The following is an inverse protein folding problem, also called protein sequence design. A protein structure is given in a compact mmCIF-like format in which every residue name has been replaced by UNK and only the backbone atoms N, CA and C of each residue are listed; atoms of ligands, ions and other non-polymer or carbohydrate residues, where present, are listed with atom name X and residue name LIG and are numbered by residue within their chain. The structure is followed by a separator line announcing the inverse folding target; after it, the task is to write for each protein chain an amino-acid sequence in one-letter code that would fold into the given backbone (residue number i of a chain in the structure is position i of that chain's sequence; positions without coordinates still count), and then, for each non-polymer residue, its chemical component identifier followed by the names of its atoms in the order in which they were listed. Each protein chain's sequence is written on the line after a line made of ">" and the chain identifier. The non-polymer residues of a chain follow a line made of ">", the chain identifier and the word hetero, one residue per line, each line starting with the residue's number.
data_IF_560784795295
#
_entry.id   IF_560784795295
#
_cell.length_a   1.000
_cell.length_b   1.000
_cell.length_c   1.000
_cell.angle_alpha   90.00
_cell.angle_beta   90.00
_cell.angle_gamma   90.00
#
_symmetry.space_group_name_H-M   'P 1'
#
loop_
_entity.id
_entity.type
_entity.pdbx_description
1 polymer ?
#
# COMPACT_ATOMS: atom_id res chain seq x y z
N UNK A 1 37.05 -33.39 25.37
CA UNK A 1 35.85 -32.49 24.78
C UNK A 1 36.18 -31.65 23.75
N UNK A 2 36.41 -31.32 22.79
CA UNK A 2 36.32 -30.22 21.97
C UNK A 2 35.48 -29.28 21.90
N UNK A 3 35.33 -28.21 22.49
CA UNK A 3 34.26 -27.02 22.46
C UNK A 3 33.94 -26.13 21.35
N UNK A 4 34.51 -26.21 20.48
CA UNK A 4 34.16 -25.75 18.95
C UNK A 4 33.36 -26.40 18.16
N UNK A 5 32.36 -26.97 18.18
CA UNK A 5 31.18 -27.33 17.83
C UNK A 5 30.31 -27.21 17.95
N UNK A 6 29.89 -26.44 18.85
CA UNK A 6 28.55 -26.05 19.27
C UNK A 6 28.29 -24.01 18.26
N UNK A 7 29.85 -23.80 18.69
CA UNK A 7 29.84 -22.39 17.85
C UNK A 7 29.23 -22.31 16.74
N UNK A 8 29.73 -23.34 15.60
CA UNK A 8 29.74 -23.50 14.55
C UNK A 8 27.96 -23.75 14.23
N UNK A 9 27.34 -24.82 14.49
CA UNK A 9 25.81 -24.53 14.49
C UNK A 9 24.88 -23.51 14.87
N UNK A 10 25.07 -22.73 16.36
CA UNK A 10 24.56 -21.54 16.16
C UNK A 10 24.50 -20.41 15.17
N UNK A 11 26.34 -19.99 14.42
CA UNK A 11 26.58 -19.52 13.53
C UNK A 11 25.59 -19.76 12.17
N UNK A 12 25.32 -21.23 12.11
CA UNK A 12 24.84 -21.46 10.81
C UNK A 12 23.30 -21.63 11.35
N UNK A 13 22.56 -21.82 12.28
CA UNK A 13 21.30 -21.29 12.55
C UNK A 13 20.80 -19.37 12.33
N UNK A 14 21.80 -18.96 13.42
CA UNK A 14 21.55 -17.18 13.28
C UNK A 14 21.65 -16.76 11.68
N UNK A 15 22.63 -17.63 10.47
CA UNK A 15 22.72 -17.29 9.46
C UNK A 15 21.53 -17.77 8.82
N UNK A 16 21.02 -18.73 8.71
CA UNK A 16 19.32 -19.23 8.25
C UNK A 16 18.44 -18.29 8.59
N UNK A 17 18.21 -17.87 10.11
CA UNK A 17 17.24 -16.94 10.63
C UNK A 17 17.52 -15.58 9.95
N UNK A 18 18.59 -15.01 9.33
CA UNK A 18 18.86 -13.72 8.83
C UNK A 18 18.74 -13.79 7.76
N UNK A 19 19.04 -14.32 6.81
CA UNK A 19 18.11 -15.27 5.48
C UNK A 19 16.73 -15.27 5.04
N UNK A 20 16.15 -15.41 6.46
CA UNK A 20 14.40 -15.11 5.93
C UNK A 20 14.48 -13.21 6.35
N UNK A 21 15.06 -12.30 6.88
CA UNK A 21 14.91 -11.04 6.46
C UNK A 21 15.78 -10.79 5.30
N UNK A 22 16.80 -10.76 4.62
CA UNK A 22 17.02 -11.06 3.18
C UNK A 22 16.48 -11.81 2.34
N UNK A 23 15.39 -11.32 1.86
CA UNK A 23 14.40 -11.73 0.95
C UNK A 23 15.25 -12.29 -0.69
N UNK A 24 15.62 -13.68 -0.87
CA UNK A 24 16.41 -13.73 -1.89
C UNK A 24 16.24 -13.32 -2.87
N UNK A 25 17.05 -12.65 -4.06
CA UNK A 25 16.77 -11.57 -4.71
C UNK A 25 16.27 -12.02 -6.08
N UNK A 26 15.74 -13.38 -6.21
CA UNK A 26 14.51 -13.93 -6.88
C UNK A 26 13.04 -13.84 -6.29
N UNK A 27 12.88 -13.66 -5.20
CA UNK A 27 11.56 -13.55 -4.34
C UNK A 27 11.17 -12.08 -3.94
N UNK A 28 11.46 -10.85 -3.98
CA UNK A 28 11.28 -9.61 -3.54
C UNK A 28 10.52 -9.24 -3.42
N UNK A 29 9.61 -9.32 -4.96
CA UNK A 29 8.25 -8.93 -5.07
C UNK A 29 7.17 -9.63 -4.28
N UNK A 30 7.18 -10.49 -3.72
CA UNK A 30 6.72 -12.03 -3.22
C UNK A 30 6.37 -11.33 -1.51
N UNK A 31 8.02 -11.08 -0.72
CA UNK A 31 7.52 -10.60 0.37
C UNK A 31 7.69 -8.90 0.15
N UNK A 32 7.69 -8.32 -0.46
CA UNK A 32 7.41 -6.73 -0.39
C UNK A 32 5.96 -6.62 -0.85
N UNK A 33 5.06 -7.45 -0.76
CA UNK A 33 4.04 -7.41 -0.68
C UNK A 33 3.27 -7.82 0.48
N UNK A 34 3.67 -8.40 1.30
CA UNK A 34 3.04 -8.60 2.79
C UNK A 34 2.78 -7.82 3.25
N UNK A 35 2.96 -6.00 3.03
CA UNK A 35 2.48 -4.95 3.87
C UNK A 35 1.67 -4.66 3.12
N UNK A 36 1.24 -4.51 2.00
CA UNK A 36 -0.41 -4.55 0.90
C UNK A 36 -1.35 -5.64 1.44
N UNK A 37 -0.47 -7.02 1.61
CA UNK A 37 -1.96 -8.04 2.27
C UNK A 37 -2.09 -7.46 3.21
N UNK A 38 -1.53 -7.01 4.42
CA UNK A 38 -2.09 -6.87 5.26
C UNK A 38 -2.97 -5.50 5.51
N UNK A 39 -2.78 -4.57 4.90
CA UNK A 39 -3.54 -3.83 4.40
C UNK A 39 -4.64 -3.39 3.53
N UNK A 40 -4.76 -5.13 2.56
CA UNK A 40 -5.94 -5.12 1.99
C UNK A 40 -6.79 -5.85 3.12
N UNK A 41 -6.31 -6.84 3.19
CA UNK A 41 -6.93 -7.35 4.84
C UNK A 41 -7.63 -7.32 5.75
N UNK A 42 -6.54 -6.34 6.36
CA UNK A 42 -7.25 -4.90 7.53
C UNK A 42 -8.34 -4.18 7.19
N UNK A 43 -8.41 -3.53 5.50
CA UNK A 43 -9.67 -3.03 5.29
C UNK A 43 -10.90 -3.88 4.97
N UNK A 44 -10.45 -5.59 4.50
CA UNK A 44 -11.42 -6.03 4.09
C UNK A 44 -11.99 -6.38 5.89
N UNK A 45 -11.50 -6.42 6.64
CA UNK A 45 -11.91 -6.90 7.86
C UNK A 45 -12.32 -5.63 8.46
N UNK A 46 -12.25 -4.32 8.29
CA UNK A 46 -12.90 -3.15 8.56
C UNK A 46 -14.43 -3.28 7.92
N UNK A 47 -14.44 -3.50 6.97
CA UNK A 47 -15.48 -3.58 5.86
C UNK A 47 -16.29 -4.41 6.23
N UNK A 48 -16.12 -5.62 6.80
CA UNK A 48 -16.80 -6.92 7.03
C UNK A 48 -17.78 -6.63 8.65
N UNK A 49 -16.80 -5.58 9.77
CA UNK A 49 -17.42 -5.13 10.89
C UNK A 49 -18.04 -4.35 10.49
N UNK A 50 -18.09 -3.21 9.65
CA UNK A 50 -19.14 -1.96 9.13
C UNK A 50 -20.31 -2.38 8.66
N UNK A 51 -20.08 -3.89 7.53
CA UNK A 51 -21.12 -4.85 6.77
C UNK A 51 -22.36 -5.46 7.68
N UNK A 52 -21.53 -5.82 8.95
CA UNK A 52 -22.09 -6.78 9.84
C UNK A 52 -23.07 -5.66 10.52
N UNK A 53 -22.51 -4.66 11.11
CA UNK A 53 -23.30 -3.37 12.14
C UNK A 53 -24.37 -2.80 11.21
N UNK A 54 -23.95 -2.44 10.01
CA UNK A 54 -25.20 -1.91 9.38
C UNK A 54 -26.66 -3.03 8.77
N UNK A 55 -25.84 -4.08 8.54
CA UNK A 55 -26.86 -5.26 8.04
C UNK A 55 -27.67 -5.92 9.66
N UNK A 56 -27.14 -6.20 10.64
CA UNK A 56 -27.79 -6.34 11.93
C UNK A 56 -28.70 -5.44 12.83
N UNK A 57 -27.89 -3.98 12.88
CA UNK A 57 -28.81 -2.79 13.81
C UNK A 57 -29.82 -1.91 12.16
N UNK A 58 -30.68 -1.17 12.56
CA UNK A 58 -31.29 -0.23 11.80
C UNK A 58 -30.33 0.94 12.05
N UNK A 59 -30.66 1.46 11.11
CA UNK A 59 -29.88 2.72 10.98
C UNK A 59 -29.80 4.19 12.59
N UNK A 60 -30.87 3.81 12.93
CA UNK A 60 -31.36 4.72 14.56
C UNK A 60 -30.45 4.07 15.54
N UNK A 61 -30.26 2.53 15.37
CA UNK A 61 -29.40 1.92 16.25
C UNK A 61 -27.86 2.18 16.34
N UNK A 62 -27.63 2.19 14.87
CA UNK A 62 -26.23 2.84 14.29
C UNK A 62 -25.86 4.19 15.11
N UNK A 63 -26.81 4.57 14.36
CA UNK A 63 -26.46 6.12 15.06
C UNK A 63 -26.29 6.58 16.46
N UNK A 64 -27.35 6.00 17.02
CA UNK A 64 -26.95 5.98 18.30
C UNK A 64 -26.01 5.64 19.17
N UNK A 65 -25.89 3.83 18.91
CA UNK A 65 -24.62 3.28 19.49
C UNK A 65 -23.83 2.05 19.01
N UNK A 66 -24.70 1.70 17.74
CA UNK A 66 -23.84 0.49 16.98
C UNK A 66 -22.15 1.39 16.44
N UNK A 67 -22.58 2.43 16.13
CA UNK A 67 -21.24 2.73 15.64
C UNK A 67 -19.85 2.63 16.43
N UNK A 68 -20.14 2.65 17.70
CA UNK A 68 -19.25 2.25 19.08
C UNK A 68 -18.36 0.53 18.70
N UNK A 69 -18.87 -0.50 18.10
CA UNK A 69 -18.71 -1.72 17.93
C UNK A 69 -17.71 -1.62 16.77
N UNK A 70 -17.46 -0.77 15.67
CA UNK A 70 -16.12 -1.43 15.04
C UNK A 70 -14.92 -0.86 15.84
N UNK A 71 -15.26 1.25 16.59
CA UNK A 71 -14.18 1.42 17.13
C UNK A 71 -13.71 0.31 18.60
N UNK A 72 -14.69 -0.08 19.41
CA UNK A 72 -14.40 -1.04 20.20
C UNK A 72 -13.51 -2.62 19.45
N UNK A 73 -13.36 -2.56 18.82
CA UNK A 73 -12.95 -3.99 18.19
C UNK A 73 -11.55 -3.43 17.43
N UNK A 74 -11.49 -1.98 16.89
CA UNK A 74 -10.22 -1.96 16.40
C UNK A 74 -9.76 -1.55 17.80
N UNK A 75 -9.91 -0.88 18.97
CA UNK A 75 -8.73 -0.72 19.69
C UNK A 75 -8.27 -2.36 20.46
N UNK A 76 -9.40 -3.47 20.81
CA UNK A 76 -8.91 -4.65 21.02
C UNK A 76 -7.53 -5.53 19.99
N UNK A 77 -7.74 -5.17 18.03
CA UNK A 77 -7.30 -5.24 17.54
C UNK A 77 -5.70 -4.71 18.38
N UNK A 78 -5.35 -3.00 18.53
CA UNK A 78 -4.30 -2.57 18.72
C UNK A 78 -3.89 -2.67 19.80
N UNK A 79 -4.30 -3.01 21.12
CA UNK A 79 -4.00 -3.67 22.04
C UNK A 79 -2.81 -5.31 22.16
N UNK A 80 -3.52 -5.86 21.12
CA UNK A 80 -3.37 -7.13 20.48
C UNK A 80 -1.78 -6.99 19.99
N UNK A 81 -2.02 -6.04 18.88
CA UNK A 81 -0.32 -5.46 18.06
C UNK A 81 0.12 -4.59 19.43
N UNK A 82 0.06 -4.28 19.89
CA UNK A 82 0.91 -3.45 21.18
C UNK A 82 1.62 -4.84 22.10
N UNK A 83 1.32 -5.84 22.54
CA UNK A 83 1.32 -6.71 22.53
C UNK A 83 2.08 -7.86 22.33
N UNK A 84 1.89 -7.78 20.78
CA UNK A 84 2.48 -8.56 19.85
C UNK A 84 4.48 -7.52 19.44
N UNK A 85 3.80 -6.48 19.79
CA UNK A 85 5.11 -5.65 19.32
C UNK A 85 6.00 -6.01 20.66
N UNK A 86 5.76 -6.12 21.89
CA UNK A 86 6.87 -6.52 22.90
C UNK A 86 8.01 -7.05 23.28
N UNK A 87 7.03 -8.64 22.26
CA UNK A 87 7.93 -9.87 21.84
C UNK A 87 8.95 -10.07 20.94
N UNK A 88 9.15 -8.95 20.26
CA UNK A 88 10.00 -8.59 18.87
C UNK A 88 11.25 -7.70 19.01
N UNK A 89 12.14 -8.58 19.00
CA UNK A 89 13.72 -7.84 19.56
C UNK A 89 14.02 -7.05 18.27
N UNK A 90 14.64 -6.04 18.62
CA UNK A 90 15.06 -4.86 17.84
C UNK A 90 16.27 -6.14 16.78
N UNK A 91 16.33 -5.26 15.36
CA UNK A 91 16.95 -6.04 14.69
C UNK A 91 18.48 -5.80 14.84
N UNK A 92 19.18 -5.90 14.90
CA UNK A 92 20.49 -6.07 15.31
C UNK A 92 21.47 -5.75 13.95
N UNK A 93 20.79 -5.52 12.98
CA UNK A 93 21.31 -4.48 11.87
C UNK A 93 21.57 -2.94 11.57
N UNK A 94 21.04 -2.41 13.27
CA UNK A 94 22.05 -1.52 13.55
C UNK A 94 23.03 -1.31 14.59
N UNK A 95 23.49 -2.37 14.72
CA UNK A 95 24.79 -2.80 16.38
C UNK A 95 25.91 -3.42 15.27
N UNK A 96 25.83 -3.49 13.82
CA UNK A 96 27.33 -3.97 13.53
C UNK A 96 27.70 -2.49 12.63
N UNK A 97 27.17 -1.63 12.14
CA UNK A 97 27.58 -0.45 11.15
C UNK A 97 28.11 0.61 12.07
N UNK A 98 28.77 0.18 13.30
CA UNK A 98 29.58 1.11 14.09
C UNK A 98 31.35 0.98 13.51
N UNK A 99 31.34 -0.03 12.86
CA UNK A 99 33.00 -0.14 12.36
C UNK A 99 33.14 0.74 10.66
N UNK A 100 32.09 1.44 10.14
CA UNK A 100 32.57 2.35 9.11
C UNK A 100 32.62 3.68 9.31
N UNK A 101 33.79 4.25 10.11
CA UNK A 101 34.32 5.21 10.24
C UNK A 101 34.92 5.24 8.85
N UNK A 102 35.10 6.64 7.99
CA UNK A 102 35.63 6.62 6.75
C UNK A 102 35.17 6.74 5.49
N UNK A 103 34.04 7.22 5.40
CA UNK A 103 33.46 7.19 3.52
C UNK A 103 32.69 8.62 3.64
N UNK A 104 33.05 9.46 2.51
CA UNK A 104 32.70 10.90 1.94
C UNK A 104 30.53 11.09 2.29
N UNK A 105 30.20 12.21 3.25
CA UNK A 105 29.07 12.66 2.95
C UNK A 105 28.31 12.15 1.59
N UNK A 106 27.11 11.64 1.87
CA UNK A 106 26.11 11.43 0.61
C UNK A 106 25.67 12.77 0.07
N UNK A 107 25.88 13.08 -0.89
CA UNK A 107 25.54 14.18 -1.83
C UNK A 107 24.14 14.67 -1.20
N UNK A 108 23.71 15.81 -0.45
CA UNK A 108 22.63 16.21 -0.26
C UNK A 108 21.36 16.17 -1.22
N UNK A 109 22.52 16.82 -2.38
CA UNK A 109 21.33 16.62 -3.77
C UNK A 109 20.67 15.21 -4.05
N UNK A 110 22.03 14.09 -4.03
CA UNK A 110 20.91 12.97 -4.64
C UNK A 110 19.87 12.64 -3.45
N UNK A 111 20.29 12.74 -2.51
CA UNK A 111 18.77 12.12 -1.41
C UNK A 111 17.53 12.87 -1.68
N UNK A 112 17.63 14.41 -1.80
CA UNK A 112 16.54 15.17 -2.02
C UNK A 112 16.37 14.82 -3.50
N UNK A 113 16.61 14.57 -4.26
CA UNK A 113 16.10 13.88 -5.30
C UNK A 113 15.35 12.46 -5.64
N UNK A 114 15.83 11.80 -4.85
CA UNK A 114 15.33 10.02 -4.41
C UNK A 114 14.04 10.39 -3.14
N UNK A 115 14.44 10.96 -2.33
CA UNK A 115 12.70 11.77 -1.56
C UNK A 115 11.47 12.84 -2.64
N UNK A 116 12.14 13.46 -3.44
CA UNK A 116 11.55 13.84 -4.32
C UNK A 116 10.52 12.74 -5.40
N UNK A 117 11.57 11.94 -5.96
CA UNK A 117 10.91 10.78 -6.98
C UNK A 117 9.55 10.02 -6.23
N UNK A 118 10.54 9.42 -4.89
CA UNK A 118 9.68 8.66 -4.23
C UNK A 118 8.13 9.40 -4.05
N UNK A 119 8.52 10.54 -3.55
CA UNK A 119 6.73 11.63 -3.51
C UNK A 119 6.07 11.24 -4.56
N UNK A 120 6.49 12.02 -5.91
CA UNK A 120 5.90 11.87 -7.12
C UNK A 120 5.20 10.97 -7.73
N UNK A 121 6.26 9.53 -7.05
CA UNK A 121 6.04 7.82 -7.65
C UNK A 121 4.89 7.35 -6.79
N UNK A 122 4.63 7.92 -5.34
CA UNK A 122 3.98 7.44 -4.55
C UNK A 122 2.29 8.35 -4.71
N UNK A 123 2.89 9.63 -5.03
CA UNK A 123 1.66 10.25 -5.09
C UNK A 123 0.17 10.13 -5.74
N UNK A 124 0.15 9.46 -6.79
CA UNK A 124 -0.39 8.79 -7.96
C UNK A 124 -1.03 6.99 -7.07
N UNK A 125 -0.18 6.55 -6.66
CA UNK A 125 -0.57 5.18 -6.27
C UNK A 125 -1.41 5.54 -4.32
N UNK A 126 -1.14 6.33 -3.80
CA UNK A 126 -1.45 6.49 -2.81
C UNK A 126 -2.74 7.12 -3.03
N UNK A 127 -3.06 8.17 -3.95
CA UNK A 127 -4.29 8.84 -3.84
C UNK A 127 -5.33 7.91 -4.86
N UNK A 128 -5.02 6.49 -5.64
CA UNK A 128 -5.81 5.87 -5.99
C UNK A 128 -6.55 4.88 -5.25
N UNK A 129 -5.20 4.37 -4.26
CA UNK A 129 -5.58 3.82 -2.85
C UNK A 129 -6.40 4.19 -2.20
N UNK A 130 -6.21 5.25 -1.64
CA UNK A 130 -7.42 5.46 -0.71
C UNK A 130 -9.05 6.11 -1.52
N UNK A 131 -8.41 6.23 -2.27
CA UNK A 131 -10.17 6.55 -3.39
C UNK A 131 -11.16 5.02 -3.40
N UNK A 132 -10.12 4.03 -3.66
CA UNK A 132 -10.82 3.02 -4.51
C UNK A 132 -10.95 1.89 -3.28
N UNK A 133 -9.96 1.89 -1.99
CA UNK A 133 -9.87 1.16 -0.88
C UNK A 133 -10.87 1.74 -0.22
N UNK A 134 -11.16 3.12 -0.23
CA UNK A 134 -12.21 3.75 1.09
C UNK A 134 -13.45 4.81 0.74
N UNK A 135 -13.10 5.43 -0.14
CA UNK A 135 -13.94 6.54 -0.50
C UNK A 135 -14.92 5.96 -1.14
N UNK A 136 -14.37 5.23 -2.46
CA UNK A 136 -15.92 4.90 -3.04
C UNK A 136 -16.76 4.43 -2.83
N UNK A 137 -17.01 3.52 -1.34
CA UNK A 137 -18.12 2.80 -0.91
C UNK A 137 -18.90 4.21 -0.07
N UNK A 138 -18.68 5.48 0.42
CA UNK A 138 -19.16 6.72 0.56
C UNK A 138 -19.53 6.99 -0.56
N UNK A 139 -18.95 7.29 -1.94
CA UNK A 139 -19.53 7.67 -2.28
C UNK A 139 -20.57 6.92 -3.42
N UNK A 140 -20.62 5.37 -3.45
CA UNK A 140 -21.95 4.64 -3.61
C UNK A 140 -23.26 5.16 -2.69
N UNK A 141 -22.48 5.32 -1.51
CA UNK A 141 -23.97 5.41 -0.22
C UNK A 141 -24.31 7.04 -0.72
N UNK A 142 -23.83 7.89 -0.83
CA UNK A 142 -23.51 9.21 -0.83
C UNK A 142 -24.32 10.39 -1.55
N UNK A 143 -23.84 9.62 -2.62
CA UNK A 143 -24.32 10.14 -4.02
C UNK A 143 -25.30 9.42 -4.69
N UNK A 144 -24.45 7.57 -4.92
CA UNK A 144 -25.88 6.98 -5.83
C UNK A 144 -26.63 6.64 -5.05
N UNK A 145 -27.15 6.49 -3.42
CA UNK A 145 -28.15 5.90 -2.62
C UNK A 145 -28.45 4.65 -2.69
N UNK A 146 -27.16 4.07 -2.62
CA UNK A 146 -26.64 2.73 -2.53
C UNK A 146 -26.81 2.29 -1.30
N UNK A 147 -27.49 1.34 -0.46
CA UNK A 147 -27.60 0.60 0.65
C UNK A 147 -25.88 0.75 1.37
N UNK A 148 -26.02 0.61 2.64
CA UNK A 148 -24.60 1.31 3.14
C UNK A 148 -24.64 -0.11 3.66
N UNK A 149 -25.23 -1.29 4.04
CA UNK A 149 -24.88 -2.91 4.21
C UNK A 149 -24.19 -3.54 2.71
N UNK A 150 -25.06 -3.10 1.30
CA UNK A 150 -24.62 -3.60 0.37
C UNK A 150 -23.20 -2.87 -0.38
N UNK A 151 -23.50 -1.64 -0.03
CA UNK A 151 -21.80 -0.96 -0.29
C UNK A 151 -20.62 -1.51 0.15
N UNK A 152 -20.81 -1.89 1.87
CA UNK A 152 -19.90 -2.42 2.38
C UNK A 152 -19.41 -3.83 2.07
N UNK A 153 -20.47 -4.81 2.08
CA UNK A 153 -20.17 -6.17 1.11
C UNK A 153 -19.58 -6.32 -0.11
N UNK A 154 -19.93 -5.17 -0.82
CA UNK A 154 -19.56 -5.55 -2.23
C UNK A 154 -18.02 -4.88 -2.30
N UNK A 155 -17.44 -4.13 -1.03
CA UNK A 155 -16.49 -3.30 -1.14
C UNK A 155 -15.32 -4.48 0.02
N UNK A 156 -15.59 -5.65 0.44
CA UNK A 156 -15.26 -6.43 1.04
C UNK A 156 -14.73 -7.81 0.05
N UNK A 157 -15.75 -7.86 -1.05
CA UNK A 157 -15.79 -8.54 -2.04
C UNK A 157 -14.31 -7.83 -3.03
N UNK A 158 -14.43 -7.19 -3.55
CA UNK A 158 -13.42 -6.23 -4.14
C UNK A 158 -11.90 -6.34 -3.61
N UNK A 159 -12.00 -5.72 -2.35
CA UNK A 159 -11.14 -6.30 -1.20
C UNK A 159 -10.10 -7.51 -1.51
N UNK A 160 -11.30 -8.82 -0.89
CA UNK A 160 -10.69 -9.97 -1.39
C UNK A 160 -10.08 -10.06 -2.74
N UNK A 161 -10.98 -10.21 -3.62
CA UNK A 161 -10.35 -9.89 -5.21
C UNK A 161 -9.08 -9.33 -5.12
N UNK A 162 -8.80 -8.44 -4.82
CA UNK A 162 -7.45 -7.81 -4.84
C UNK A 162 -6.44 -8.84 -4.08
N UNK A 163 -6.75 -9.07 -3.02
CA UNK A 163 -5.73 -10.14 -2.16
C UNK A 163 -5.43 -10.97 -2.81
N UNK A 164 -5.96 -12.02 -3.78
CA UNK A 164 -5.71 -12.68 -4.80
C UNK A 164 -4.70 -12.36 -5.69
N UNK A 165 -4.88 -10.99 -6.29
CA UNK A 165 -4.19 -10.80 -7.46
C UNK A 165 -2.60 -10.24 -6.75
N UNK A 166 -2.53 -9.81 -5.73
CA UNK A 166 -1.10 -9.49 -5.11
C UNK A 166 -0.10 -10.55 -5.40
N UNK A 167 0.09 -11.87 -5.16
CA UNK A 167 1.02 -12.85 -5.56
C UNK A 167 1.10 -12.65 -7.28
N UNK A 168 0.07 -12.86 -8.04
CA UNK A 168 0.47 -12.80 -9.07
C UNK A 168 1.01 -11.82 -10.06
N UNK A 169 0.61 -10.81 -9.25
CA UNK A 169 1.49 -9.40 -9.90
C UNK A 169 2.77 -9.05 -9.46
N UNK A 170 2.76 -9.97 -7.95
CA UNK A 170 4.32 -9.98 -7.59
C UNK A 170 5.31 -10.97 -8.47
N UNK A 171 4.63 -12.00 -8.50
CA UNK A 171 5.15 -12.90 -9.87
C UNK A 171 5.06 -12.65 -11.20
N UNK A 172 4.67 -11.66 -11.81
CA UNK A 172 4.63 -10.80 -12.94
C UNK A 172 6.00 -10.23 -13.03
N UNK A 173 5.92 -9.22 -11.43
CA UNK A 173 7.29 -8.28 -11.47
C UNK A 173 8.19 -8.95 -11.57
N UNK A 174 8.48 -10.38 -11.54
CA UNK A 174 9.66 -10.70 -11.21
C UNK A 174 10.31 -11.06 -12.81
N UNK A 175 9.33 -11.21 -13.63
CA UNK A 175 9.22 -11.80 -15.19
C UNK A 175 9.30 -10.06 -16.04
N UNK A 176 8.70 -9.34 -15.39
CA UNK A 176 8.51 -7.94 -16.67
C UNK A 176 9.56 -6.66 -16.36
N UNK A 177 10.11 -7.14 -14.64
CA UNK A 177 10.53 -5.77 -14.25
C UNK A 177 9.68 -4.63 -13.55
N UNK A 178 10.02 -3.88 -12.57
CA UNK A 178 9.82 -3.26 -11.52
C UNK A 178 9.19 -1.69 -12.50
N UNK A 179 9.59 -1.25 -13.29
CA UNK A 179 9.36 0.19 -14.13
C UNK A 179 8.64 0.12 -14.63
N UNK A 180 8.19 -0.81 -15.92
CA UNK A 180 7.27 -0.76 -17.02
C UNK A 180 5.99 -1.29 -16.18
N UNK A 181 5.94 -2.13 -15.18
CA UNK A 181 5.12 -2.70 -14.49
C UNK A 181 4.11 -1.60 -13.45
N UNK A 182 4.55 -0.63 -13.02
CA UNK A 182 4.20 1.00 -12.08
C UNK A 182 3.89 1.69 -12.98
N UNK A 183 4.42 2.02 -14.73
CA UNK A 183 3.69 2.62 -15.94
C UNK A 183 2.78 2.05 -16.12
N UNK A 184 2.46 1.01 -16.66
CA UNK A 184 1.22 0.07 -16.74
C UNK A 184 -0.05 0.48 -15.88
N UNK A 185 0.54 0.58 -14.08
CA UNK A 185 -0.15 1.05 -13.34
C UNK A 185 -0.97 2.00 -13.77
N UNK A 186 -0.34 3.27 -13.78
CA UNK A 186 -0.45 4.14 -14.19
C UNK A 186 -1.85 4.62 -15.32
N UNK A 187 -1.01 4.37 -16.31
CA UNK A 187 -1.91 3.94 -18.01
C UNK A 187 -3.15 3.61 -17.72
N UNK A 188 -2.83 2.24 -16.87
CA UNK A 188 -4.56 1.69 -16.57
C UNK A 188 -5.04 2.34 -15.46
N UNK A 189 -4.74 2.87 -14.50
CA UNK A 189 -5.46 4.04 -13.88
C UNK A 189 -6.00 5.22 -14.54
N UNK A 190 -5.56 5.60 -14.71
CA UNK A 190 -5.76 6.77 -15.70
C UNK A 190 -6.88 6.73 -17.06
N UNK A 191 -6.11 5.51 -17.94
CA UNK A 191 -7.18 4.81 -18.82
C UNK A 191 -9.31 4.65 -18.21
N UNK A 192 -8.88 3.95 -16.67
CA UNK A 192 -9.95 3.46 -16.05
C UNK A 192 -10.65 3.97 -15.05
N UNK A 193 -10.21 5.31 -14.74
CA UNK A 193 -10.44 6.51 -13.58
C UNK A 193 -12.47 6.44 -14.37
N UNK A 194 -11.86 6.71 -14.67
CA UNK A 194 -13.39 7.82 -15.83
C UNK A 194 -14.48 6.82 -15.79
N UNK A 195 -14.28 5.53 -17.00
CA UNK A 195 -15.14 4.61 -16.96
C UNK A 195 -15.71 3.94 -15.81
N UNK A 196 -14.79 3.36 -14.51
CA UNK A 196 -14.83 2.58 -13.90
C UNK A 196 -15.62 3.94 -12.64
N UNK A 197 -15.18 4.85 -12.42
CA UNK A 197 -16.34 5.92 -11.39
C UNK A 197 -18.06 5.87 -12.28
N UNK A 198 -17.80 5.93 -13.65
CA UNK A 198 -19.39 6.28 -14.73
C UNK A 198 -20.16 4.94 -14.45
N UNK A 199 -19.28 3.26 -14.08
CA UNK A 199 -20.13 2.94 -13.99
C UNK A 199 -20.64 2.31 -12.42
N UNK A 200 -20.51 3.24 -11.16
CA UNK A 200 -20.96 3.12 -9.60
C UNK A 200 -22.08 3.95 -10.41
N UNK A 201 -22.91 3.05 -10.01
CA UNK A 201 -24.59 3.25 -9.37
C UNK A 201 -25.07 2.98 -8.84
N UNK A 202 -26.90 2.95 -8.13
CA UNK A 202 -27.14 2.16 -6.96
C UNK A 202 -27.21 0.74 -6.49
N UNK A 203 -27.21 0.06 -7.58
CA UNK A 203 -26.93 -1.43 -7.85
C UNK A 203 -25.38 -1.69 -7.07
N UNK A 204 -25.46 -2.78 -5.74
CA UNK A 204 -24.32 -3.46 -5.45
C UNK A 204 -23.14 -3.99 -6.38
N UNK A 205 -23.48 -4.65 -7.19
CA UNK A 205 -22.84 -5.16 -8.43
C UNK A 205 -22.44 -4.21 -9.34
N UNK A 206 -22.67 -3.17 -9.49
CA UNK A 206 -21.49 -1.76 -10.23
C UNK A 206 -20.56 -1.13 -9.55
N UNK A 207 -20.69 -1.40 -7.97
CA UNK A 207 -19.95 -1.07 -7.45
C UNK A 207 -18.71 -2.61 -6.93
N UNK A 208 -19.19 -3.53 -7.06
CA UNK A 208 -18.36 -4.66 -6.81
C UNK A 208 -17.61 -4.59 -8.17
N UNK A 209 -17.85 -4.87 -9.31
CA UNK A 209 -17.34 -4.76 -10.92
C UNK A 209 -16.35 -3.49 -10.30
N UNK A 210 -16.54 -2.11 -10.63
CA UNK A 210 -16.10 -0.96 -10.45
C UNK A 210 -14.55 -1.06 -9.56
N UNK A 211 -14.87 -1.53 -8.41
CA UNK A 211 -13.78 -1.91 -6.91
C UNK A 211 -13.02 -2.63 -7.59
N UNK A 212 -13.44 -3.80 -8.06
CA UNK A 212 -12.77 -5.18 -8.07
C UNK A 212 -11.64 -4.57 -9.06
N UNK A 213 -12.22 -4.29 -10.67
CA UNK A 213 -10.83 -4.05 -11.48
C UNK A 213 -10.03 -2.92 -11.15
N UNK A 214 -10.58 -1.65 -9.86
CA UNK A 214 -9.23 -0.83 -9.53
C UNK A 214 -8.61 -1.05 -9.11
N UNK A 215 -9.49 -1.98 -7.51
CA UNK A 215 -8.25 -2.70 -6.62
C UNK A 215 -7.40 -3.68 -7.35
N UNK A 216 -7.93 -4.40 -8.40
CA UNK A 216 -6.84 -4.98 -9.10
C UNK A 216 -5.64 -4.54 -9.70
N UNK A 217 -6.02 -3.51 -10.10
CA UNK A 217 -4.99 -2.66 -10.96
C UNK A 217 -4.33 -1.76 -9.56
N UNK A 218 -5.18 -1.34 -8.44
CA UNK A 218 -3.78 -0.75 -7.15
C UNK A 218 -2.80 -1.63 -6.72
N UNK A 219 -3.23 -3.46 -6.73
CA UNK A 219 -2.60 -3.95 -6.44
C UNK A 219 -1.03 -4.49 -7.21
N UNK A 220 -1.48 -3.83 -8.34
CA UNK A 220 0.09 -3.71 -9.47
C UNK A 220 1.19 -3.00 -8.03
N UNK A 221 1.52 -1.23 -8.11
CA UNK A 221 2.32 -1.15 -7.28
C UNK A 221 2.09 -1.53 -5.50
N UNK A 222 1.39 -2.16 -5.18
CA UNK A 222 1.16 -2.76 -3.68
C UNK A 222 2.21 -4.14 -3.85
N UNK A 223 2.63 -5.05 -4.59
CA UNK A 223 3.39 -6.02 -4.84
C UNK A 223 4.41 -5.27 -5.02
N UNK A 224 4.75 -4.14 -5.53
CA UNK A 224 6.69 -4.04 -5.99
C UNK A 224 7.06 -2.83 -4.96
N UNK A 225 6.49 -2.08 -4.24
CA UNK A 225 6.53 -0.76 -3.84
C UNK A 225 7.40 -0.84 -3.17
N UNK A 226 7.95 -1.59 -2.34
CA UNK A 226 8.45 -1.90 -0.83
C UNK A 226 9.78 -2.03 -1.49
N UNK A 227 9.55 -3.00 -2.01
CA UNK A 227 10.91 -3.51 -3.62
C UNK A 227 11.24 -2.11 -3.98
N UNK A 228 10.78 -1.43 -4.87
CA UNK A 228 10.91 0.04 -5.89
C UNK A 228 11.61 0.93 -4.41
N UNK A 229 11.04 0.96 -3.33
CA UNK A 229 11.11 2.39 -2.54
C UNK A 229 12.66 1.85 -1.84
N UNK A 230 12.80 0.06 -1.88
CA UNK A 230 14.68 0.25 -1.00
C UNK A 230 15.43 0.31 -2.55
N UNK A 231 15.21 -0.04 -3.33
CA UNK A 231 16.00 0.02 -4.40
C UNK A 231 16.51 1.55 -5.28
N UNK A 232 15.63 2.55 -4.81
CA UNK A 232 15.79 4.12 -4.57
C UNK A 232 16.75 4.91 -4.11
N UNK A 233 16.97 4.02 -2.68
CA UNK A 233 17.48 4.95 -2.05
C UNK A 233 19.13 4.54 -1.50
N UNK A 234 19.88 4.86 -1.32
CA UNK A 234 21.42 4.26 -0.99
C UNK A 234 21.09 3.56 0.47
N UNK A 235 22.08 2.64 0.26
CA UNK A 235 21.90 1.86 1.36
C UNK A 235 21.46 2.41 3.21
N UNK A 236 22.82 3.55 2.98
CA UNK A 236 22.97 4.14 4.66
C UNK A 236 21.80 5.14 4.84
N UNK A 237 20.83 5.58 4.16
CA UNK A 237 19.99 6.67 4.16
C UNK A 237 18.29 5.78 4.19
N UNK A 238 18.21 4.66 3.78
CA UNK A 238 17.06 3.81 2.48
C UNK A 238 16.33 3.96 4.06
N UNK A 239 16.42 3.26 5.25
CA UNK A 239 15.49 3.17 6.17
C UNK A 239 14.65 4.51 6.35
N UNK A 240 15.09 5.69 6.75
CA UNK A 240 14.92 6.72 7.18
C UNK A 240 14.43 7.48 5.94
N UNK A 241 14.79 7.64 4.78
CA UNK A 241 14.24 7.87 3.29
C UNK A 241 13.00 7.33 2.89
N UNK A 242 13.18 6.67 3.09
CA UNK A 242 11.77 6.08 2.97
C UNK A 242 10.83 6.03 3.65
N UNK A 243 10.81 5.82 4.96
CA UNK A 243 10.07 6.11 6.30
C UNK A 243 9.47 7.59 5.64
N UNK A 244 10.23 8.57 5.28
CA UNK A 244 10.10 9.75 5.60
C UNK A 244 9.49 10.06 4.38
N UNK A 245 9.75 10.07 2.76
CA UNK A 245 9.17 10.43 1.72
C UNK A 245 7.99 9.38 1.55
N UNK A 246 7.27 8.57 2.17
CA UNK A 246 6.92 7.89 1.60
C UNK A 246 5.75 8.20 2.74
N UNK A 247 5.81 8.85 4.23
CA UNK A 247 4.75 9.38 4.91
C UNK A 247 4.54 10.53 4.50
N UNK A 248 5.16 11.76 4.11
CA UNK A 248 5.21 12.81 3.83
C UNK A 248 4.00 12.99 2.31
N UNK A 249 4.44 11.85 1.53
CA UNK A 249 3.56 11.44 0.07
C UNK A 249 2.12 11.11 0.90
N UNK A 250 1.82 10.06 1.19
CA UNK A 250 0.60 9.72 2.31
C UNK A 250 0.05 10.66 3.11
N UNK A 251 0.82 11.54 3.31
CA UNK A 251 0.43 12.59 4.25
C UNK A 251 -0.86 13.97 3.03
N UNK A 252 0.21 14.20 2.15
CA UNK A 252 -0.05 15.05 1.27
C UNK A 252 -1.33 14.59 0.21
N UNK A 253 -1.12 13.46 -0.43
CA UNK A 253 -1.87 13.05 -1.96
C UNK A 253 -2.57 11.93 -1.26
N UNK A 254 -2.57 11.08 -0.28
CA UNK A 254 -3.49 9.86 0.25
C UNK A 254 -4.27 10.31 0.78
N UNK A 255 -4.11 10.26 2.23
CA UNK A 255 -5.07 11.08 3.18
C UNK A 255 -5.77 12.29 2.73
N UNK A 256 -5.67 12.86 2.01
CA UNK A 256 -6.04 14.31 1.32
C UNK A 256 -7.43 14.11 0.05
N UNK A 257 -7.40 12.72 -0.48
CA UNK A 257 -7.79 12.54 -1.92
C UNK A 257 -8.97 12.42 -1.30
N UNK A 258 -9.27 11.21 0.02
CA UNK A 258 -11.16 11.40 0.10
C UNK A 258 -11.59 12.60 0.49
N UNK A 259 -10.83 13.31 1.42
CA UNK A 259 -11.70 14.91 1.59
C UNK A 259 -11.93 15.86 0.18
N UNK A 260 -10.88 15.98 -1.01
CA UNK A 260 -11.08 16.68 -2.25
C UNK A 260 -12.11 15.71 -3.08
N UNK A 261 -12.20 14.60 -3.00
CA UNK A 261 -13.14 13.81 -4.02
C UNK A 261 -14.32 14.11 -3.37
N UNK A 262 -14.47 14.47 -1.72
CA UNK A 262 -16.30 14.56 -1.06
C UNK A 262 -16.34 16.41 -1.78
N UNK A 263 -15.19 16.78 -1.80
CA UNK A 263 -15.56 18.47 -1.73
C UNK A 263 -16.04 19.36 -3.27
N UNK A 264 -15.07 18.17 -4.45
CA UNK A 264 -15.82 18.40 -5.47
C UNK A 264 -16.48 17.43 -6.07
N UNK A 265 -17.58 16.46 -4.98
CA UNK A 265 -18.78 16.07 -4.95
C UNK A 265 -19.78 17.36 -4.54
N UNK A 266 -19.77 17.57 -3.55
CA UNK A 266 -20.69 18.41 -3.21
C UNK A 266 -20.84 19.74 -3.75
N UNK A 267 -19.40 20.06 -4.53
CA UNK A 267 -19.23 21.32 -5.53
C UNK A 267 -20.34 20.99 -7.19
N UNK A 268 -20.71 19.81 -6.95
CA UNK A 268 -21.15 19.11 -8.40
C UNK A 268 -20.25 18.43 -9.22
N UNK A 269 -18.94 19.07 -8.68
CA UNK A 269 -17.88 19.37 -10.19
C UNK A 269 -17.15 17.93 -9.73
N UNK A 270 -17.81 16.37 -9.64
CA UNK A 270 -17.62 15.04 -9.17
C UNK A 270 -16.53 14.86 -10.44
N UNK A 271 -16.56 14.91 -12.03
CA UNK A 271 -15.58 14.72 -12.85
C UNK A 271 -13.93 15.34 -12.55
N UNK A 272 -13.77 16.51 -11.70
CA UNK A 272 -12.58 17.02 -11.05
C UNK A 272 -11.80 15.93 -10.21
N UNK A 273 -12.86 15.28 -9.53
CA UNK A 273 -12.13 14.44 -8.41
C UNK A 273 -11.17 13.07 -9.38
N UNK A 274 -11.90 12.60 -10.47
CA UNK A 274 -11.33 11.32 -11.60
C UNK A 274 -10.22 11.99 -12.14
N UNK A 275 -10.12 13.78 -12.17
CA UNK A 275 -9.19 14.23 -13.24
C UNK A 275 -8.13 14.64 -12.11
N UNK A 276 -8.30 14.65 -11.10
CA UNK A 276 -7.40 14.71 -10.15
C UNK A 276 -6.69 13.46 -9.46
N UNK A 277 -7.58 12.69 -9.70
CA UNK A 277 -6.38 11.28 -9.58
C UNK A 277 -5.89 10.95 -10.66
N UNK A 278 -6.16 11.57 -11.99
CA UNK A 278 -5.45 11.03 -13.29
C UNK A 278 -4.27 11.67 -13.27
N UNK A 279 -4.35 12.73 -12.73
CA UNK A 279 -3.17 13.88 -12.72
C UNK A 279 -1.84 13.24 -11.80
N UNK A 280 -2.64 13.07 -11.12
CA UNK A 280 -1.46 12.36 -9.91
C UNK A 280 -1.05 10.63 -10.07
N UNK A 281 -1.53 10.48 -10.82
CA UNK A 281 -1.45 8.55 -11.47
C UNK A 281 -0.49 9.48 -12.66
N UNK A 282 -0.18 9.87 -13.50
CA UNK A 282 0.35 11.05 -14.35
C UNK A 282 1.98 11.33 -14.35
N UNK A 283 1.83 11.83 -12.36
CA UNK A 283 2.70 12.12 -11.91
C UNK A 283 3.80 10.88 -11.58
N UNK A 284 2.99 9.67 -11.03
CA UNK A 284 3.40 8.27 -11.12
C UNK A 284 4.36 7.90 -12.29
N UNK A 285 3.11 8.33 -13.45
CA UNK A 285 4.00 7.58 -14.37
C UNK A 285 5.17 7.94 -15.33
N UNK A 286 5.77 9.69 -14.87
CA UNK A 286 6.72 10.71 -15.05
C UNK A 286 7.72 10.25 -14.07
N UNK A 287 7.39 9.73 -13.13
CA UNK A 287 8.47 9.34 -11.66
C UNK A 287 8.94 7.77 -12.72
N UNK A 288 8.08 6.84 -12.44
CA UNK A 288 8.43 5.76 -12.79
C UNK A 288 9.30 5.71 -14.55
N UNK A 289 9.05 6.86 -15.40
CA UNK A 289 9.80 6.92 -16.35
C UNK A 289 11.43 7.70 -15.87
N UNK A 290 11.38 8.54 -15.25
CA UNK A 290 13.00 8.71 -14.39
C UNK A 290 13.79 8.11 -14.28
N UNK A 291 12.70 7.10 -13.32
CA UNK A 291 13.37 5.69 -12.81
C UNK A 291 14.23 4.48 -13.68
N UNK A 292 16.04 4.37 -13.07
CA UNK A 292 16.85 3.17 -13.57
C UNK A 292 15.77 1.84 -13.61
N UNK A 293 15.54 0.93 -14.47
CA UNK A 293 15.07 -0.58 -14.16
C UNK A 293 16.35 -0.87 -12.95
N UNK A 294 15.55 -1.71 -11.93
CA UNK A 294 16.18 -2.00 -11.11
C UNK A 294 16.16 -4.34 -11.24
N UNK A 295 15.95 -4.50 -12.12
CA UNK A 295 15.66 -5.93 -12.37
C UNK A 295 17.26 -6.41 -12.14
N UNK A 296 17.26 -7.22 -11.56
CA UNK A 296 18.49 -8.14 -11.48
C UNK A 296 20.01 -7.52 -10.67
N UNK A 297 19.54 -6.03 -10.27
CA UNK A 297 20.35 -5.45 -9.25
C UNK A 297 21.14 -5.61 -8.42
N UNK A 298 22.09 -5.94 -7.79
CA UNK A 298 22.23 -7.00 -6.50
C UNK A 298 22.36 -5.40 -5.29
N UNK A 299 21.77 -5.34 -4.06
CA UNK A 299 21.81 -3.94 -3.13
C UNK A 299 22.95 -3.37 -3.06
N UNK A 300 24.33 -4.35 -3.62
CA UNK A 300 25.68 -3.21 -3.06
C UNK A 300 25.70 -2.95 -4.64
N UNK A 301 25.36 -3.22 -5.39
CA UNK A 301 25.33 -2.20 -6.78
C UNK A 301 24.52 -0.97 -7.50
N UNK A 302 23.46 -0.48 -6.42
CA UNK A 302 22.67 0.03 -6.33
C UNK A 302 22.83 1.75 -5.48
#
# INVERSE_FOLDING_TARGET
>A
MRPGHNATLRIRVVREAQGGVLAPSKSRGLWGSIVFVAIFAGSALAYSVGGAVTSLLSDDAVGQWGWRIPFLFGALLALAALYLRRSMDESEVFSDDKSSDETEPLPRRQVVRAVLLVITMTSGITAAHYTWTSYVSTYAITRMGMDAGVAYWCSVGAQCIALTTLPLWGRLSDRIGRRPMMITFAVLMIALQIPLTGLIGSQGWTLLVASSVALAVVAIPGALLSATMSETFPTRVRTQGIGFAYSVSVAIFGGTAPYLNQLFNEYGVTQLSSFYIMLLCSFTGVACWLMRETKGIHLKDA
#
